data_IF_886615806521
#
_entry.id   IF_886615806521
#
_cell.length_a   1.000
_cell.length_b   1.000
_cell.length_c   1.000
_cell.angle_alpha   90.00
_cell.angle_beta   90.00
_cell.angle_gamma   90.00
#
_symmetry.space_group_name_H-M   'P 1'
#
loop_
_entity.id
_entity.type
_entity.pdbx_description
1 polymer ?
#
# COMPACT_ATOMS: atom_id res chain seq x y z
N UNK A 1 -17.20 -10.58 -1.79
CA UNK A 1 -16.06 -10.50 -3.30
C UNK A 1 -16.34 -9.81 -3.81
N UNK A 2 -15.81 -8.34 -4.75
CA UNK A 2 -16.24 -7.88 -5.86
C UNK A 2 -15.03 -7.57 -6.04
N UNK A 3 -14.43 -7.55 -7.67
CA UNK A 3 -13.92 -6.93 -8.35
C UNK A 3 -14.96 -5.74 -8.77
N UNK A 4 -14.46 -4.23 -8.05
CA UNK A 4 -15.48 -3.45 -8.42
C UNK A 4 -14.91 -2.31 -9.55
N UNK A 5 -15.73 -1.86 -10.55
CA UNK A 5 -15.40 -0.31 -11.04
C UNK A 5 -15.68 0.91 -9.82
N UNK A 6 -14.35 1.50 -9.47
CA UNK A 6 -14.19 2.31 -8.64
C UNK A 6 -14.54 3.94 -9.46
N UNK A 7 -15.25 3.86 -10.62
CA UNK A 7 -15.41 5.21 -11.68
C UNK A 7 -17.48 4.64 -11.52
N UNK A 8 -17.64 3.98 -10.82
CA UNK A 8 -19.32 3.74 -10.99
C UNK A 8 -19.23 2.92 -9.20
N UNK A 9 -19.33 3.54 -8.42
CA UNK A 9 -19.46 3.41 -6.97
C UNK A 9 -20.68 3.26 -6.19
N UNK A 10 -21.15 1.58 -5.99
CA UNK A 10 -22.20 1.27 -5.47
C UNK A 10 -22.22 2.22 -3.72
N UNK A 11 -21.07 1.93 -3.33
CA UNK A 11 -21.24 1.79 -1.95
C UNK A 11 -19.98 3.02 -1.20
N UNK A 12 -19.56 3.45 -0.15
CA UNK A 12 -18.82 3.62 0.39
C UNK A 12 -18.30 2.60 1.60
N UNK A 13 -16.75 3.36 1.47
CA UNK A 13 -15.89 2.65 2.44
C UNK A 13 -14.98 3.36 3.23
N UNK A 14 -14.89 2.70 4.56
CA UNK A 14 -14.31 2.97 5.85
C UNK A 14 -12.46 2.63 6.12
N UNK A 15 -12.23 1.54 4.78
CA UNK A 15 -10.86 1.25 5.12
C UNK A 15 -10.25 0.99 3.52
N UNK A 16 -9.17 2.03 3.42
CA UNK A 16 -8.51 2.32 2.01
C UNK A 16 -7.30 1.37 2.26
N UNK A 17 -7.34 0.39 1.57
CA UNK A 17 -5.62 -0.41 1.50
C UNK A 17 -5.47 -0.42 -0.15
N UNK A 18 -3.67 0.52 0.01
CA UNK A 18 -3.07 0.63 -1.30
C UNK A 18 -1.92 0.51 -1.40
N UNK A 19 -1.41 -0.12 -2.24
CA UNK A 19 -0.08 -0.13 -3.21
C UNK A 19 0.32 0.52 -4.46
N UNK A 20 0.09 1.46 -4.25
CA UNK A 20 0.30 2.52 -5.55
C UNK A 20 1.79 1.62 -6.16
N UNK A 21 1.61 1.82 -7.93
CA UNK A 21 2.62 1.39 -8.71
C UNK A 21 4.05 2.48 -9.37
N UNK A 22 4.59 2.74 -7.79
CA UNK A 22 5.66 3.58 -8.04
C UNK A 22 6.40 2.97 -9.31
N UNK A 23 7.19 4.36 -9.32
CA UNK A 23 8.11 4.27 -10.44
C UNK A 23 9.20 4.03 -9.96
N UNK A 24 9.35 2.39 -10.15
CA UNK A 24 11.33 1.97 -9.87
C UNK A 24 11.86 2.09 -11.21
N UNK A 25 13.15 3.01 -11.09
CA UNK A 25 14.05 3.21 -11.66
C UNK A 25 15.41 1.80 -11.32
N UNK A 26 15.45 1.16 -12.77
CA UNK A 26 17.01 0.41 -12.81
C UNK A 26 17.90 1.25 -11.93
N UNK A 27 18.78 0.92 -11.00
CA UNK A 27 19.92 1.68 -10.41
C UNK A 27 21.10 1.28 -11.40
N UNK A 28 21.94 1.84 -12.14
CA UNK A 28 23.22 1.70 -12.60
C UNK A 28 23.55 1.37 -13.92
N UNK A 29 24.40 1.30 -14.99
CA UNK A 29 25.08 0.80 -15.95
C UNK A 29 25.47 -0.40 -15.00
N UNK A 30 25.36 -1.42 -15.30
CA UNK A 30 26.39 -3.29 -15.15
C UNK A 30 26.81 -3.18 -16.10
N UNK A 31 28.04 -2.95 -16.34
CA UNK A 31 29.33 -3.53 -17.35
C UNK A 31 29.13 -4.77 -17.71
N UNK A 32 28.73 -5.71 -17.15
CA UNK A 32 28.65 -6.81 -17.03
C UNK A 32 27.14 -7.75 -17.30
N UNK A 33 27.11 -7.52 -18.62
CA UNK A 33 25.96 -8.46 -20.03
C UNK A 33 25.26 -8.12 -20.49
N UNK A 34 25.00 -7.88 -21.54
CA UNK A 34 24.57 -7.50 -22.48
C UNK A 34 23.29 -7.80 -22.69
N UNK A 35 22.49 -8.45 -22.42
CA UNK A 35 21.15 -9.41 -22.17
C UNK A 35 20.22 -9.42 -20.97
N UNK A 36 20.71 -8.26 -20.10
CA UNK A 36 19.84 -8.46 -18.95
C UNK A 36 19.39 -6.87 -19.10
N UNK A 37 19.74 -5.78 -19.91
CA UNK A 37 19.47 -4.36 -19.98
C UNK A 37 18.04 -4.29 -20.39
N UNK A 38 17.35 -3.60 -19.84
CA UNK A 38 16.22 -2.66 -21.14
C UNK A 38 14.60 -3.18 -20.57
N UNK A 39 14.34 -4.15 -20.13
CA UNK A 39 13.03 -4.55 -19.90
C UNK A 39 12.03 -3.96 -18.53
N UNK A 40 11.71 -2.57 -19.05
CA UNK A 40 10.53 -2.14 -18.53
C UNK A 40 9.69 -3.49 -17.47
N UNK A 41 9.58 -2.99 -16.21
CA UNK A 41 8.91 -3.69 -15.35
C UNK A 41 7.23 -4.49 -16.29
N UNK A 42 7.01 -5.44 -16.60
CA UNK A 42 5.45 -5.59 -17.01
C UNK A 42 4.23 -5.73 -16.68
N UNK A 43 4.34 -4.01 -15.73
CA UNK A 43 3.39 -3.29 -15.18
C UNK A 43 3.22 -1.75 -15.49
N UNK A 44 1.93 -1.27 -15.91
CA UNK A 44 1.92 0.17 -15.93
C UNK A 44 2.32 0.84 -14.54
N UNK A 45 3.62 1.48 -14.59
CA UNK A 45 3.88 2.42 -13.54
C UNK A 45 3.07 3.81 -13.97
N UNK A 46 2.18 4.33 -12.50
CA UNK A 46 1.75 5.32 -12.33
C UNK A 46 2.85 6.23 -11.71
N UNK A 47 2.73 7.60 -12.26
CA UNK A 47 4.10 8.99 -11.88
C UNK A 47 3.36 9.42 -10.53
N UNK A 48 4.09 10.60 -9.87
CA UNK A 48 3.83 10.75 -8.39
C UNK A 48 2.11 11.46 -8.44
N UNK A 49 2.13 12.35 -9.95
CA UNK A 49 0.83 13.24 -9.78
C UNK A 49 -0.07 12.17 -10.04
N UNK A 50 -0.21 10.91 -11.34
CA UNK A 50 -1.27 10.36 -11.19
C UNK A 50 -1.39 9.76 -9.96
N UNK A 51 -1.02 9.03 -9.18
CA UNK A 51 -1.06 8.86 -7.84
C UNK A 51 -2.00 9.43 -6.82
N UNK A 52 -1.31 10.73 -6.53
CA UNK A 52 -2.05 11.48 -6.16
C UNK A 52 -3.29 11.73 -6.55
N UNK A 53 -3.49 11.82 -7.65
CA UNK A 53 -4.73 12.31 -8.17
C UNK A 53 -5.85 11.05 -8.33
N UNK A 54 -5.52 9.89 -8.54
CA UNK A 54 -6.21 8.45 -8.22
C UNK A 54 -7.05 8.81 -6.48
N UNK A 55 -6.15 8.91 -5.65
CA UNK A 55 -5.87 8.82 -4.44
C UNK A 55 -6.86 10.21 -3.73
N UNK A 56 -6.70 11.06 -4.28
CA UNK A 56 -8.01 12.56 -3.95
C UNK A 56 -9.18 12.10 -4.90
N UNK A 57 -9.31 11.36 -5.69
CA UNK A 57 -10.28 10.84 -6.09
C UNK A 57 -11.42 9.76 -5.36
N UNK A 58 -10.34 8.74 -4.99
CA UNK A 58 -11.14 7.45 -4.09
C UNK A 58 -11.46 8.48 -2.73
N UNK A 59 -10.36 9.03 -1.94
CA UNK A 59 -10.82 9.97 -0.53
C UNK A 59 -12.21 10.53 -0.64
N UNK A 60 -12.17 11.38 -2.49
CA UNK A 60 -13.19 12.14 -1.54
C UNK A 60 -14.49 11.29 -2.09
N UNK A 61 -14.98 10.36 -3.03
CA UNK A 61 -15.75 9.69 -3.56
C UNK A 61 -16.15 8.44 -3.03
N UNK A 62 -15.37 8.10 -2.98
CA UNK A 62 -15.46 6.38 -2.11
C UNK A 62 -15.48 6.15 -0.58
N UNK A 63 -14.56 6.86 -0.06
CA UNK A 63 -14.36 7.24 1.20
C UNK A 63 -15.58 7.54 2.60
N UNK A 64 -15.92 7.20 3.53
CA UNK A 64 -17.17 7.80 4.38
C UNK A 64 -16.50 8.61 4.78
N UNK A 65 -16.54 9.54 5.68
CA UNK A 65 -16.43 10.81 6.44
C UNK A 65 -15.35 10.70 7.34
N UNK A 66 -15.76 8.91 8.34
CA UNK A 66 -14.33 8.36 8.96
C UNK A 66 -14.04 7.60 8.41
N UNK A 67 -12.73 7.67 8.17
CA UNK A 67 -12.05 6.28 7.29
C UNK A 67 -10.72 6.53 7.83
N UNK A 68 -9.91 5.11 7.53
CA UNK A 68 -8.31 5.37 7.37
C UNK A 68 -8.08 5.22 6.28
N UNK A 69 -6.53 5.13 5.90
CA UNK A 69 -5.79 4.76 4.85
C UNK A 69 -4.76 4.43 5.09
N UNK A 70 -4.32 3.06 4.89
CA UNK A 70 -3.32 2.27 5.11
C UNK A 70 -2.13 2.16 2.97
N UNK A 71 -1.46 2.80 2.97
CA UNK A 71 -0.38 2.94 1.68
C UNK A 71 0.84 2.42 1.85
N UNK A 72 0.95 1.32 1.21
CA UNK A 72 2.53 0.96 0.91
C UNK A 72 2.94 2.11 0.31
N UNK A 73 4.46 1.67 0.42
CA UNK A 73 5.55 2.43 0.02
C UNK A 73 7.21 1.81 0.27
N UNK A 74 7.96 2.28 -0.66
CA UNK A 74 9.30 2.24 -0.15
C UNK A 74 10.50 2.88 0.16
N UNK A 75 11.55 2.93 0.84
CA UNK A 75 11.87 3.32 1.45
C UNK A 75 12.37 5.26 0.33
N UNK A 76 12.35 4.85 -0.82
CA UNK A 76 12.34 5.88 -1.67
C UNK A 76 11.61 6.70 -1.83
N UNK A 77 10.15 6.29 -1.72
CA UNK A 77 9.01 7.25 -2.13
C UNK A 77 8.60 7.30 -0.22
N UNK A 78 8.98 7.22 0.70
CA UNK A 78 8.59 7.17 1.91
C UNK A 78 7.93 8.85 2.13
N UNK A 79 9.20 9.90 1.98
CA UNK A 79 8.83 11.22 2.69
C UNK A 79 8.24 11.80 1.18
N UNK A 80 7.35 11.00 -0.08
CA UNK A 80 7.11 12.00 -1.06
C UNK A 80 5.40 11.06 -0.72
N UNK A 81 5.14 9.75 0.10
CA UNK A 81 4.29 9.07 -0.01
C UNK A 81 3.49 10.04 1.32
N UNK A 82 4.26 10.74 2.63
CA UNK A 82 3.94 11.70 3.44
C UNK A 82 3.30 12.84 3.06
N UNK A 83 3.93 13.63 2.36
CA UNK A 83 3.79 14.81 1.51
C UNK A 83 2.63 15.00 0.86
N UNK A 84 1.98 13.75 -0.13
CA UNK A 84 1.39 13.59 -0.95
C UNK A 84 0.02 13.42 0.32
N UNK A 85 0.08 12.85 1.11
CA UNK A 85 -1.28 12.03 2.04
C UNK A 85 -1.23 13.60 2.31
N UNK A 86 -0.29 14.62 3.47
CA UNK A 86 -0.80 15.55 4.15
C UNK A 86 -1.37 16.94 3.15
N UNK A 87 -0.82 16.62 1.37
CA UNK A 87 -1.52 17.75 0.59
C UNK A 87 -2.98 17.17 0.80
N UNK A 88 -3.31 15.94 0.85
CA UNK A 88 -4.69 15.62 0.60
C UNK A 88 -5.47 15.70 2.21
N UNK A 89 -4.94 16.53 2.89
CA UNK A 89 -5.60 16.58 4.49
C UNK A 89 -5.59 15.32 5.33
N UNK A 90 -4.91 14.35 5.19
CA UNK A 90 -4.39 13.57 6.19
C UNK A 90 -3.28 13.76 7.25
N UNK A 91 -3.43 13.35 8.46
CA UNK A 91 -2.34 13.35 9.33
C UNK A 91 -2.11 11.30 9.36
N UNK A 92 -0.03 11.38 9.32
CA UNK A 92 -0.08 10.25 9.60
C UNK A 92 0.05 9.78 11.34
N UNK A 93 -0.56 8.50 11.58
CA UNK A 93 -1.04 7.97 12.68
C UNK A 93 0.19 7.27 13.14
N UNK A 94 0.69 6.43 12.13
CA UNK A 94 1.70 5.44 12.66
C UNK A 94 2.35 4.67 11.29
N UNK A 95 3.92 4.61 11.50
CA UNK A 95 4.33 3.88 10.35
C UNK A 95 4.89 2.25 10.43
N UNK A 96 4.26 1.45 10.11
CA UNK A 96 4.28 0.15 9.96
C UNK A 96 5.66 -0.45 9.21
N UNK A 97 6.41 -1.27 9.34
CA UNK A 97 7.59 -1.90 8.63
C UNK A 97 6.86 -3.24 8.89
N UNK A 98 7.49 -3.76 7.33
CA UNK A 98 7.17 -5.27 6.92
C UNK A 98 8.90 -5.59 6.93
N UNK A 99 9.29 -6.23 7.91
CA UNK A 99 10.32 -7.08 7.74
C UNK A 99 10.15 -7.97 6.97
N UNK A 100 11.22 -8.52 5.38
CA UNK A 100 10.92 -8.92 4.36
C UNK A 100 11.92 -10.14 4.62
N UNK A 101 12.86 -10.02 5.64
CA UNK A 101 14.08 -10.96 6.18
C UNK A 101 15.19 -10.36 5.19
N UNK A 102 14.85 -10.54 3.44
CA UNK A 102 15.95 -10.01 2.82
C UNK A 102 15.74 -9.24 1.55
N UNK A 103 17.10 -8.56 1.01
CA UNK A 103 16.44 -7.55 0.25
C UNK A 103 18.01 -7.13 -0.89
N UNK A 104 17.50 -6.45 -1.67
CA UNK A 104 18.83 -5.73 -2.63
C UNK A 104 20.05 -4.95 -1.81
N UNK A 105 21.15 -5.32 -1.86
CA UNK A 105 22.23 -4.56 -1.51
C UNK A 105 22.44 -3.56 -2.85
N UNK A 106 22.03 -2.73 -2.69
CA UNK A 106 22.51 -1.27 -3.84
C UNK A 106 23.76 -0.42 -3.63
N UNK A 107 24.92 -0.77 -4.61
CA UNK A 107 26.07 -0.28 -4.75
C UNK A 107 26.57 -0.83 -3.53
N UNK A 108 26.48 -2.72 -3.29
CA UNK A 108 27.08 -3.59 -2.05
C UNK A 108 27.27 -2.98 -1.02
N UNK A 109 26.25 -1.83 -0.52
CA UNK A 109 26.44 -1.68 1.17
C UNK A 109 25.66 -2.13 1.76
N UNK A 110 24.08 -1.78 2.38
CA UNK A 110 23.08 -2.40 2.95
C UNK A 110 22.34 -2.58 2.45
N UNK A 111 21.40 -3.88 3.63
CA UNK A 111 20.13 -4.65 2.20
C UNK A 111 19.01 -3.61 2.90
N UNK A 112 18.37 -3.48 1.09
CA UNK A 112 16.83 -2.78 1.66
C UNK A 112 16.07 -4.10 2.14
N UNK A 113 15.67 -4.61 2.89
CA UNK A 113 14.65 -5.37 3.78
C UNK A 113 13.30 -5.34 4.32
N UNK A 114 13.24 -3.99 3.86
CA UNK A 114 12.01 -3.61 4.36
C UNK A 114 11.15 -2.63 3.58
N UNK A 115 9.49 -2.74 3.69
CA UNK A 115 8.74 -1.73 2.88
C UNK A 115 7.41 -1.23 4.55
N UNK A 116 7.16 -0.16 3.80
CA UNK A 116 6.66 0.79 4.87
C UNK A 116 4.96 0.45 4.23
N UNK A 117 4.39 0.24 5.18
CA UNK A 117 2.90 0.51 5.40
C UNK A 117 2.60 1.66 6.44
N UNK A 118 2.23 2.95 5.74
CA UNK A 118 1.65 4.00 6.47
C UNK A 118 0.09 3.68 6.46
N UNK A 119 -0.47 4.06 7.69
CA UNK A 119 -1.73 4.42 8.51
C UNK A 119 -1.84 6.04 8.69
N UNK A 120 -2.72 6.40 7.78
CA UNK A 120 -3.20 7.56 7.56
C UNK A 120 -4.81 7.39 7.76
N UNK A 121 -5.09 9.46 8.76
CA UNK A 121 -6.25 9.58 8.89
C UNK A 121 -6.29 10.83 8.27
N UNK A 122 -7.88 11.14 8.76
CA UNK A 122 -8.57 12.62 8.52
C UNK A 122 -8.43 13.68 9.96
N UNK A 123 -8.39 14.81 10.32
CA UNK A 123 -8.34 14.71 12.15
C UNK A 123 -9.44 15.01 12.53
N UNK A 124 -9.60 13.98 13.75
CA UNK A 124 -11.17 14.01 14.06
C UNK A 124 -11.94 12.66 13.68
N UNK A 125 -11.48 12.22 12.48
CA UNK A 125 -11.88 11.08 11.81
C UNK A 125 -11.30 9.77 11.67
N UNK A 126 -10.44 9.04 13.07
CA UNK A 126 -9.89 8.38 13.02
C UNK A 126 -10.85 7.04 13.63
N UNK A 127 -10.97 5.91 12.28
CA UNK A 127 -11.50 5.11 12.53
C UNK A 127 -10.24 3.67 13.82
N UNK A 128 -10.97 3.69 15.14
CA UNK A 128 -10.40 2.79 16.06
C UNK A 128 -10.04 1.40 16.24
N UNK A 129 -9.12 0.58 16.02
CA UNK A 129 -9.00 -0.67 16.08
C UNK A 129 -10.49 -0.94 17.52
N UNK A 130 -10.83 -2.64 16.82
CA UNK A 130 -11.67 -3.16 18.12
C UNK A 130 -10.95 -3.02 19.30
N UNK A 131 -11.85 -2.69 20.32
CA UNK A 131 -11.44 -2.55 21.94
C UNK A 131 -10.41 -3.80 22.39
N UNK A 132 -11.02 -4.77 21.64
CA UNK A 132 -10.70 -5.96 22.54
C UNK A 132 -9.24 -6.87 21.91
N UNK A 133 -8.92 -5.95 20.90
CA UNK A 133 -7.62 -5.61 19.87
C UNK A 133 -6.39 -4.78 19.79
N UNK A 134 -6.83 -4.10 20.59
CA UNK A 134 -5.88 -2.85 20.95
C UNK A 134 -4.51 -3.15 21.58
N UNK A 135 -3.35 -2.65 20.70
CA UNK A 135 -2.12 -3.38 21.11
C UNK A 135 -1.83 -4.86 20.80
N UNK A 136 -2.82 -5.21 20.24
CA UNK A 136 -2.37 -6.91 19.65
C UNK A 136 -1.38 -7.05 18.33
N UNK A 137 -1.62 -5.96 17.76
CA UNK A 137 -0.12 -5.77 17.11
C UNK A 137 1.24 -4.83 17.04
N UNK A 138 2.40 -5.13 16.61
CA UNK A 138 3.52 -4.47 16.77
C UNK A 138 3.55 -3.64 15.70
N UNK A 139 4.38 -2.65 15.43
CA UNK A 139 4.27 -1.81 14.12
C UNK A 139 5.85 -2.53 13.03
N UNK A 140 6.28 -3.46 13.46
CA UNK A 140 7.04 -4.87 12.91
C UNK A 140 6.56 -5.95 12.47
N UNK A 141 5.83 -5.98 11.30
CA UNK A 141 5.63 -6.92 10.45
C UNK A 141 6.75 -7.84 9.77
N UNK A 142 6.13 -8.87 10.24
CA UNK A 142 7.78 -10.13 10.12
C UNK A 142 6.83 -11.44 9.19
N UNK A 143 7.01 -11.65 7.81
CA UNK A 143 7.05 -12.25 7.12
C UNK A 143 7.99 -12.22 5.63
N UNK A 144 8.50 -13.65 5.14
CA UNK A 144 9.47 -13.56 3.93
C UNK A 144 8.61 -13.31 2.98
N UNK A 145 9.30 -12.41 2.17
CA UNK A 145 8.81 -11.72 0.84
C UNK A 145 8.85 -12.82 0.15
N UNK A 146 7.81 -13.39 -0.96
CA UNK A 146 7.87 -14.39 -1.74
C UNK A 146 8.28 -13.79 -3.07
N UNK A 147 9.48 -14.88 -4.31
CA UNK A 147 9.77 -14.44 -5.14
C UNK A 147 9.32 -13.56 -6.23
N UNK A 148 8.11 -14.18 -6.40
CA UNK A 148 7.98 -13.98 -7.98
C UNK A 148 6.81 -12.35 -8.19
N UNK A 149 6.28 -11.51 -7.09
CA UNK A 149 4.83 -11.08 -7.40
C UNK A 149 5.00 -10.08 -6.93
N UNK A 150 6.03 -9.27 -5.67
CA UNK A 150 5.15 -7.92 -5.30
C UNK A 150 4.26 -7.80 -4.04
N UNK A 151 3.78 -9.66 -3.71
CA UNK A 151 2.65 -9.85 -2.66
C UNK A 151 3.40 -9.10 -1.43
N UNK A 152 2.13 -8.31 -0.82
CA UNK A 152 2.25 -8.22 0.28
C UNK A 152 1.83 -8.95 1.46
N UNK A 153 2.21 -8.93 2.62
CA UNK A 153 2.56 -9.70 3.74
C UNK A 153 1.18 -10.13 3.91
N UNK A 154 0.69 -11.58 4.14
CA UNK A 154 -0.50 -11.63 4.79
C UNK A 154 -0.63 -11.25 6.12
N UNK A 155 0.23 -10.87 6.56
CA UNK A 155 0.05 -10.87 8.48
C UNK A 155 -0.26 -9.36 8.46
N UNK A 156 -0.13 -8.13 7.66
CA UNK A 156 -0.84 -7.04 7.20
C UNK A 156 -2.55 -6.94 7.05
N UNK A 157 -3.27 -8.59 5.57
CA UNK A 157 -4.21 -8.13 5.85
C UNK A 157 -4.82 -8.93 7.44
N UNK A 158 -4.42 -9.71 8.20
CA UNK A 158 -4.65 -9.89 9.39
C UNK A 158 -4.87 -9.26 10.37
N UNK A 159 -4.12 -8.02 10.61
CA UNK A 159 -4.09 -7.16 11.37
C UNK A 159 -5.26 -6.47 11.14
N UNK A 160 -5.18 -5.63 9.58
CA UNK A 160 -5.95 -4.87 9.21
C UNK A 160 -8.18 -5.70 9.44
N UNK A 161 -8.01 -6.94 9.19
CA UNK A 161 -9.25 -7.88 9.48
C UNK A 161 -9.41 -7.73 11.02
N UNK A 162 -8.46 -7.73 11.69
CA UNK A 162 -8.56 -7.83 13.16
C UNK A 162 -8.77 -6.56 13.79
N UNK A 163 -8.28 -5.70 13.44
CA UNK A 163 -8.30 -4.05 13.50
C UNK A 163 -9.97 -3.60 13.46
N UNK A 164 -10.45 -4.13 12.22
CA UNK A 164 -11.48 -3.66 11.92
C UNK A 164 -12.78 -4.38 11.05
N UNK A 165 -13.21 -5.38 12.12
CA UNK A 165 -14.09 -6.69 11.45
C UNK A 165 -15.06 -6.12 10.88
N UNK A 166 -15.39 -5.11 11.21
CA UNK A 166 -17.01 -4.95 10.54
C UNK A 166 -16.95 -3.82 9.37
N UNK A 167 -15.92 -3.18 9.30
CA UNK A 167 -15.49 -2.34 8.36
C UNK A 167 -15.44 -2.35 6.98
N UNK A 168 -16.54 -1.95 5.87
CA UNK A 168 -16.14 -1.96 4.87
C UNK A 168 -14.53 -1.52 3.78
N UNK A 169 -14.13 -2.80 3.11
CA UNK A 169 -12.52 -2.25 2.97
C UNK A 169 -12.56 -2.35 1.38
N UNK A 170 -11.98 -1.62 1.07
CA UNK A 170 -11.21 -1.36 -0.34
C UNK A 170 -9.60 -1.69 -0.77
N UNK A 171 -9.36 -2.57 -1.53
CA UNK A 171 -7.98 -2.31 -2.04
C UNK A 171 -7.92 -1.74 -3.05
N UNK A 172 -6.93 -1.28 -3.69
CA UNK A 172 -5.97 -0.50 -4.67
C UNK A 172 -4.83 -1.23 -5.22
N UNK A 173 -4.96 -1.09 -6.19
CA UNK A 173 -3.76 -2.23 -7.14
C UNK A 173 -3.77 -3.58 -6.84
N UNK A 174 -4.69 -3.96 -6.70
CA UNK A 174 -5.25 -5.51 -6.16
C UNK A 174 -4.13 -6.76 -6.88
N UNK A 175 -3.68 -7.62 -6.76
CA UNK A 175 -3.13 -8.86 -7.50
C UNK A 175 -3.60 -9.90 -7.37
N UNK A 176 -4.66 -9.82 -6.33
CA UNK A 176 -5.02 -11.06 -5.92
C UNK A 176 -6.90 -10.92 -4.92
N UNK A 177 -7.53 -11.98 -4.87
CA UNK A 177 -9.11 -11.62 -5.09
C UNK A 177 -8.62 -12.25 -3.39
N UNK A 178 -9.28 -11.47 -2.49
CA UNK A 178 -9.38 -11.69 -0.89
C UNK A 178 -10.68 -11.11 -0.35
N UNK A 179 -11.34 -12.68 0.28
CA UNK A 179 -12.61 -12.50 1.21
C UNK A 179 -13.08 -11.47 2.34
N UNK A 180 -13.80 -10.61 2.15
CA UNK A 180 -13.93 -9.19 2.58
C UNK A 180 -13.62 -8.09 2.54
N UNK A 181 -13.19 -8.19 1.23
CA UNK A 181 -12.67 -6.85 0.29
C UNK A 181 -13.26 -6.17 -1.16
N UNK A 182 -13.83 -5.21 -1.27
CA UNK A 182 -13.88 -5.18 -2.59
C UNK A 182 -12.39 -4.34 -3.07
N UNK A 183 -12.35 -4.84 -4.36
CA UNK A 183 -11.01 -4.88 -4.42
C UNK A 183 -10.82 -4.37 -6.67
N UNK A 184 -9.53 -3.18 -6.72
CA UNK A 184 -9.81 -2.87 -7.82
C UNK A 184 -8.38 -2.70 -8.21
N UNK A 185 -7.59 -3.56 -9.69
CA UNK A 185 -6.55 -3.74 -10.13
C UNK A 185 -6.39 -4.06 -11.29
N UNK A 186 -5.80 -3.84 -12.03
CA UNK A 186 -5.32 -4.68 -13.02
C UNK A 186 -5.17 -6.22 -13.52
N UNK A 187 -4.51 -6.17 -12.50
CA UNK A 187 -4.02 -7.95 -12.16
C UNK A 187 -4.79 -9.08 -11.88
N UNK A 188 -6.38 -8.38 -11.62
CA UNK A 188 -7.51 -8.92 -10.99
C UNK A 188 -8.14 -10.06 -12.11
#
# INVERSE_FOLDING_TARGET
MAKIDIFNPESKYDILYTDPPWQQGRGGKKAARPNSTGTTVPYETMDVPGIMELHRYVTNELMNEKHNVFMWTIDKYLPQTEEIMSLLGYKLHARLIWDKGNGPAPAYTVRFAHEYLLWFYKKGNIILPDKDKRGAFSTVLRENSKRHHSQKPECAYQMLETFFPQAKKLELFARAERDGWDQWGNEL
#
